data_IF_405369950244
#
_entry.id   IF_405369950244
#
_cell.length_a   1.000
_cell.length_b   1.000
_cell.length_c   1.000
_cell.angle_alpha   90.00
_cell.angle_beta   90.00
_cell.angle_gamma   90.00
#
_symmetry.space_group_name_H-M   'P 1'
#
loop_
_entity.id
_entity.type
_entity.pdbx_description
1 polymer ?
#
# COMPACT_ATOMS: atom_id res chain seq x y z
N UNK A 1 -33.02 3.43 11.36
CA UNK A 1 -31.88 3.69 11.08
C UNK A 1 -31.48 4.59 9.90
N UNK A 2 -30.69 5.78 10.80
CA UNK A 2 -30.50 7.51 9.73
C UNK A 2 -29.46 7.19 8.91
N UNK A 3 -29.73 7.89 7.79
CA UNK A 3 -28.56 7.79 6.98
C UNK A 3 -27.03 8.13 7.44
N UNK A 4 -27.00 8.74 8.16
CA UNK A 4 -25.82 9.51 9.32
C UNK A 4 -24.79 8.36 9.81
N UNK A 5 -25.79 6.76 10.57
CA UNK A 5 -25.36 5.71 11.15
C UNK A 5 -24.73 4.86 9.85
N UNK A 6 -25.64 5.24 8.78
CA UNK A 6 -25.40 4.07 8.11
C UNK A 6 -24.26 4.31 7.24
N UNK A 7 -23.80 5.84 6.50
CA UNK A 7 -22.64 6.54 6.97
C UNK A 7 -21.43 6.18 7.22
N UNK A 8 -21.52 6.57 8.75
CA UNK A 8 -20.42 6.16 9.93
C UNK A 8 -20.31 4.54 9.83
N UNK A 9 -21.26 3.34 9.49
CA UNK A 9 -21.64 1.86 9.87
C UNK A 9 -20.47 1.10 8.03
N UNK A 10 -20.87 2.06 7.03
CA UNK A 10 -19.92 1.99 6.03
C UNK A 10 -19.03 2.39 5.15
N UNK A 11 -18.61 3.26 6.06
CA UNK A 11 -17.04 4.17 6.07
C UNK A 11 -16.22 3.36 6.59
N UNK A 12 -15.07 2.99 6.21
CA UNK A 12 -14.27 1.95 6.85
C UNK A 12 -13.14 3.29 7.93
N UNK A 13 -13.36 2.97 8.77
CA UNK A 13 -12.36 3.87 9.66
C UNK A 13 -10.84 4.02 9.05
N UNK A 14 -10.68 5.42 9.26
CA UNK A 14 -9.48 6.11 8.18
C UNK A 14 -8.47 5.51 8.36
N UNK A 15 -7.76 4.12 9.81
CA UNK A 15 -6.72 3.80 9.77
C UNK A 15 -6.72 2.57 9.11
N UNK A 16 -7.61 1.61 8.78
CA UNK A 16 -7.78 0.32 8.16
C UNK A 16 -7.75 0.84 6.56
N UNK A 17 -8.27 1.93 6.52
CA UNK A 17 -8.17 2.58 4.56
C UNK A 17 -6.89 2.85 4.62
N UNK A 18 -5.96 3.50 5.05
CA UNK A 18 -4.58 3.69 5.01
C UNK A 18 -3.90 2.32 5.14
N UNK A 19 -3.99 1.44 5.54
CA UNK A 19 -3.73 -0.01 5.77
C UNK A 19 -3.94 -0.50 4.45
N UNK A 20 -5.61 -0.65 4.14
CA UNK A 20 -5.50 -1.12 2.67
C UNK A 20 -4.74 -0.39 1.55
N UNK A 21 -4.45 1.07 2.05
CA UNK A 21 -3.84 1.62 0.66
C UNK A 21 -2.25 1.55 0.66
N UNK A 22 -2.02 1.15 1.67
CA UNK A 22 -0.27 0.40 2.05
C UNK A 22 -0.13 -1.02 1.46
N UNK A 23 -0.94 -2.18 1.99
CA UNK A 23 -0.78 -3.27 0.94
C UNK A 23 -0.94 -3.02 -0.21
N UNK A 24 -1.71 -1.96 -0.89
CA UNK A 24 -2.21 -1.99 -2.20
C UNK A 24 -1.14 -1.82 -2.82
N UNK A 25 -0.17 -0.63 -2.03
CA UNK A 25 1.17 -0.27 -2.51
C UNK A 25 2.09 -1.52 -3.00
N UNK A 26 2.27 -1.90 -1.58
CA UNK A 26 3.11 -3.18 -1.48
C UNK A 26 2.78 -4.38 -2.55
N UNK A 27 1.75 -4.43 -2.48
CA UNK A 27 1.04 -5.47 -3.73
C UNK A 27 2.17 -5.14 -4.92
N UNK A 28 1.39 -3.87 -5.34
CA UNK A 28 2.10 -3.47 -6.35
C UNK A 28 3.88 -3.33 -6.51
N UNK A 29 4.38 -3.53 -5.27
CA UNK A 29 5.70 -3.58 -5.31
C UNK A 29 6.57 -4.77 -5.38
N UNK A 30 5.83 -6.23 -4.75
CA UNK A 30 5.89 -7.47 -4.62
C UNK A 30 6.16 -7.76 -6.48
N UNK A 31 5.11 -7.87 -7.11
CA UNK A 31 4.44 -8.29 -8.08
C UNK A 31 5.72 -7.88 -9.11
N UNK A 32 5.99 -6.28 -9.01
CA UNK A 32 7.16 -6.13 -10.26
C UNK A 32 8.62 -6.50 -9.72
N UNK A 33 9.12 -5.92 -8.38
CA UNK A 33 10.21 -6.30 -7.87
C UNK A 33 10.81 -7.69 -7.54
N UNK A 34 10.07 -8.39 -7.01
CA UNK A 34 9.90 -9.78 -6.56
C UNK A 34 9.65 -10.41 -7.45
N UNK A 35 8.87 -10.93 -8.20
CA UNK A 35 8.36 -11.78 -9.12
C UNK A 35 8.76 -11.11 -10.73
N UNK A 36 9.31 -10.02 -10.91
CA UNK A 36 10.31 -9.26 -12.17
C UNK A 36 9.66 -9.09 -13.25
N UNK A 37 8.30 -8.87 -13.19
CA UNK A 37 7.52 -8.43 -14.20
C UNK A 37 8.06 -6.60 -14.35
N UNK A 38 7.67 -6.59 -15.99
CA UNK A 38 7.69 -4.87 -16.49
C UNK A 38 6.47 -4.12 -15.85
N UNK A 39 7.10 -2.86 -15.99
CA UNK A 39 5.83 -1.47 -15.39
C UNK A 39 4.21 -2.16 -16.07
N UNK A 40 4.55 -2.53 -17.62
CA UNK A 40 3.56 -2.18 -18.20
C UNK A 40 2.55 -3.56 -17.84
N UNK A 41 3.22 -5.08 -17.63
CA UNK A 41 2.44 -5.57 -17.20
C UNK A 41 1.95 -5.88 -15.35
N UNK A 42 2.90 -5.25 -14.59
CA UNK A 42 2.07 -4.45 -13.64
C UNK A 42 0.87 -3.38 -13.89
N UNK A 43 1.12 -2.91 -14.59
CA UNK A 43 0.02 -1.59 -15.02
C UNK A 43 -1.31 -2.00 -15.33
N UNK A 44 -1.05 -3.58 -16.14
CA UNK A 44 -2.39 -4.38 -16.81
C UNK A 44 -2.85 -5.01 -15.91
N UNK A 45 -1.75 -5.95 -14.91
CA UNK A 45 -2.74 -6.67 -14.04
C UNK A 45 -3.70 -5.48 -12.25
N UNK A 46 -3.08 -4.46 -12.28
CA UNK A 46 -3.62 -3.60 -11.44
C UNK A 46 -4.65 -2.76 -11.98
N UNK A 47 -5.05 -3.11 -13.69
CA UNK A 47 -5.67 -1.53 -14.02
C UNK A 47 -5.67 -0.38 -13.83
N UNK A 48 -4.25 0.12 -13.72
CA UNK A 48 -3.50 0.86 -13.57
C UNK A 48 -2.80 1.63 -14.60
N UNK A 49 -2.44 3.23 -14.96
CA UNK A 49 -1.22 3.66 -15.65
C UNK A 49 -0.09 2.84 -15.28
N UNK A 50 0.76 3.44 -16.20
CA UNK A 50 1.88 3.06 -16.15
C UNK A 50 2.70 3.82 -14.77
N UNK A 51 2.64 4.85 -14.82
CA UNK A 51 3.09 6.02 -14.57
C UNK A 51 2.85 6.27 -12.87
N UNK A 52 1.42 5.96 -12.60
CA UNK A 52 0.41 5.45 -11.25
C UNK A 52 1.16 4.08 -10.68
N UNK A 53 1.64 3.14 -11.31
CA UNK A 53 2.23 1.49 -10.71
C UNK A 53 3.41 2.48 -9.92
N UNK A 54 4.33 3.04 -11.22
CA UNK A 54 6.09 3.38 -10.72
C UNK A 54 5.65 4.33 -9.12
N UNK A 55 4.98 5.40 -9.57
CA UNK A 55 4.99 5.86 -8.03
C UNK A 55 4.37 5.47 -7.03
N UNK A 56 3.32 4.72 -6.80
CA UNK A 56 2.87 3.85 -5.70
C UNK A 56 4.31 2.52 -4.85
N UNK A 57 4.63 2.29 -6.13
CA UNK A 57 5.59 1.49 -5.77
C UNK A 57 7.27 1.89 -5.24
N UNK A 58 7.65 3.02 -5.26
CA UNK A 58 8.32 4.30 -4.87
C UNK A 58 7.84 4.52 -3.29
N UNK A 59 6.29 4.32 -3.43
CA UNK A 59 5.84 5.28 -1.88
C UNK A 59 5.85 4.05 -1.14
N UNK A 60 5.75 2.45 -1.50
CA UNK A 60 6.01 1.10 -1.39
C UNK A 60 7.46 1.18 -0.85
N UNK A 61 8.12 1.44 -1.35
CA UNK A 61 9.58 1.09 -0.99
C UNK A 61 9.87 2.10 0.62
N UNK A 62 9.55 3.55 0.15
CA UNK A 62 9.86 4.16 1.27
C UNK A 62 9.16 3.88 2.73
N UNK A 63 8.13 3.43 2.39
CA UNK A 63 7.18 3.01 3.71
C UNK A 63 7.93 1.48 3.93
N UNK A 64 8.62 0.42 3.45
CA UNK A 64 9.69 -0.21 3.77
C UNK A 64 10.34 -0.09 4.50
N UNK A 65 11.56 0.85 4.00
CA UNK A 65 12.98 1.13 4.71
C UNK A 65 12.35 2.31 5.76
N UNK A 66 11.22 2.93 5.83
CA UNK A 66 10.66 3.93 7.05
C UNK A 66 10.65 2.72 8.19
N UNK A 67 9.70 1.60 8.07
CA UNK A 67 9.07 0.32 8.98
C UNK A 67 10.57 -0.59 9.45
N UNK A 68 11.62 -0.61 8.42
CA UNK A 68 12.95 -1.12 8.57
C UNK A 68 13.82 -0.21 9.68
N UNK A 69 13.13 0.97 9.35
CA UNK A 69 14.34 1.74 10.34
C UNK A 69 13.74 2.24 11.87
N UNK A 70 12.57 1.63 11.60
CA UNK A 70 11.44 2.03 13.30
C UNK A 70 12.09 0.54 14.37
N UNK A 71 12.32 -0.51 13.42
CA UNK A 71 12.51 -1.71 14.19
C UNK A 71 13.33 -1.75 15.19
N UNK A 72 14.38 -0.50 14.96
CA UNK A 72 15.50 -0.61 16.20
C UNK A 72 15.76 0.75 16.59
N UNK A 73 15.25 0.80 17.50
CA UNK A 73 15.69 0.26 19.25
C UNK A 73 15.18 -0.08 20.62
N UNK A 74 15.67 -0.71 21.23
CA UNK A 74 15.34 -1.49 22.23
C UNK A 74 15.33 -3.10 21.90
N UNK A 75 16.65 -3.68 21.52
CA UNK A 75 16.45 -5.07 22.12
C UNK A 75 17.70 -5.17 22.42
N UNK A 76 17.88 -4.45 23.76
CA UNK A 76 19.48 -4.43 25.15
C UNK A 76 18.53 -3.78 26.27
N UNK A 77 18.93 -4.60 27.26
CA UNK A 77 18.62 -4.78 28.92
C UNK A 77 17.22 -5.24 30.10
#
# INVERSE_FOLDING_TARGET
MSRDTIRRHTSLPRDEWLTKKAAEREAILIYHDDEGHSWTQTAAHFGLHVDTVRRRARRARRDRAAADTHEDPQSST
#
